data_IF_938687517497
#
_entry.id   IF_938687517497
#
_cell.length_a   1.000
_cell.length_b   1.000
_cell.length_c   1.000
_cell.angle_alpha   90.00
_cell.angle_beta   90.00
_cell.angle_gamma   90.00
#
_symmetry.space_group_name_H-M   'P 1'
#
loop_
_entity.id
_entity.type
_entity.pdbx_description
1 polymer ?
#
# COMPACT_ATOMS: atom_id res chain seq x y z
N UNK A 1 -25.17 14.13 -23.55
CA UNK A 1 -25.34 14.94 -22.22
C UNK A 1 -23.64 14.88 -22.42
N UNK A 2 -22.79 15.76 -22.52
CA UNK A 2 -21.14 15.48 -22.77
C UNK A 2 -20.84 15.64 -21.71
N UNK A 3 -19.91 13.95 -20.88
CA UNK A 3 -19.32 14.12 -19.93
C UNK A 3 -17.96 14.45 -20.44
N UNK A 4 -17.68 15.87 -19.47
CA UNK A 4 -16.52 16.49 -19.49
C UNK A 4 -15.61 15.17 -18.79
N UNK A 5 -14.44 15.10 -19.71
CA UNK A 5 -13.49 14.16 -19.36
C UNK A 5 -12.68 14.53 -18.40
N UNK A 6 -12.10 13.85 -17.22
CA UNK A 6 -11.34 13.99 -16.38
C UNK A 6 -9.89 14.57 -17.15
N UNK A 7 -9.05 15.68 -16.85
CA UNK A 7 -8.27 16.71 -16.60
C UNK A 7 -7.28 15.82 -16.16
N UNK A 8 -6.41 15.14 -16.89
CA UNK A 8 -4.94 14.61 -15.77
C UNK A 8 -3.97 16.22 -15.54
N UNK A 9 -3.21 15.76 -14.35
CA UNK A 9 -2.85 16.54 -13.51
C UNK A 9 -1.44 15.94 -13.34
N UNK A 10 -0.42 16.31 -14.13
CA UNK A 10 1.12 15.84 -13.54
C UNK A 10 1.00 15.95 -11.68
N UNK A 11 2.45 15.28 -10.91
CA UNK A 11 2.28 15.36 -10.19
C UNK A 11 4.10 15.36 -10.23
N UNK A 12 4.76 16.07 -9.43
CA UNK A 12 4.37 17.12 -8.64
C UNK A 12 4.01 17.99 -9.70
N UNK A 13 2.89 18.98 -9.14
CA UNK A 13 2.26 20.15 -9.35
C UNK A 13 3.40 20.64 -9.97
N UNK A 14 3.15 21.90 -11.38
CA UNK A 14 4.68 22.41 -11.91
C UNK A 14 5.15 23.46 -10.40
N UNK A 15 4.54 24.12 -9.90
CA UNK A 15 5.03 25.17 -8.90
C UNK A 15 5.69 24.49 -7.52
N UNK A 16 5.64 22.83 -7.87
CA UNK A 16 6.80 22.19 -7.13
C UNK A 16 7.93 21.26 -7.89
N UNK A 17 8.11 21.48 -9.31
CA UNK A 17 8.99 20.49 -10.16
C UNK A 17 9.99 20.73 -9.33
N UNK A 18 10.93 21.39 -8.75
CA UNK A 18 12.16 21.57 -8.04
C UNK A 18 12.17 21.14 -6.51
N UNK A 19 10.83 20.83 -6.19
CA UNK A 19 10.64 20.46 -4.72
C UNK A 19 11.18 18.80 -4.81
N UNK A 20 12.62 18.64 -4.38
CA UNK A 20 12.41 16.76 -3.90
C UNK A 20 11.27 16.18 -3.33
N UNK A 21 10.94 14.68 -4.16
CA UNK A 21 9.43 14.31 -3.82
C UNK A 21 9.85 13.61 -1.97
N UNK A 22 10.78 13.59 -1.84
CA UNK A 22 10.81 13.17 -0.51
C UNK A 22 10.42 14.46 0.55
N UNK A 23 10.94 15.61 0.54
CA UNK A 23 10.42 16.90 1.21
C UNK A 23 8.77 16.85 0.51
N UNK A 24 8.19 16.15 -0.42
CA UNK A 24 6.79 16.81 -0.44
C UNK A 24 6.16 15.47 0.09
N UNK A 25 6.73 14.57 -0.11
CA UNK A 25 5.94 13.62 0.92
C UNK A 25 6.24 13.75 2.31
N UNK A 26 7.35 14.51 3.19
CA UNK A 26 7.37 14.39 4.32
C UNK A 26 5.93 15.78 4.72
N UNK A 27 5.79 16.51 3.68
CA UNK A 27 5.26 17.72 4.16
C UNK A 27 3.71 17.19 4.18
N UNK A 28 3.28 16.11 3.08
CA UNK A 28 2.23 15.85 2.70
C UNK A 28 1.50 15.18 4.19
N UNK A 29 2.63 14.00 5.11
CA UNK A 29 2.46 13.03 5.75
C UNK A 29 2.25 14.16 6.98
N UNK A 30 2.53 15.31 7.39
CA UNK A 30 2.53 16.22 8.34
C UNK A 30 1.37 16.84 8.26
N UNK A 31 0.29 16.74 7.02
CA UNK A 31 -0.83 17.56 6.87
C UNK A 31 -1.93 16.48 6.84
N UNK A 32 -1.32 14.92 6.90
CA UNK A 32 -2.38 14.09 7.06
C UNK A 32 -3.54 13.84 8.41
N UNK A 33 -3.26 13.72 9.59
CA UNK A 33 -4.26 13.81 10.69
C UNK A 33 -5.01 14.76 10.46
N UNK A 34 -5.19 16.02 9.66
CA UNK A 34 -6.00 17.61 9.32
C UNK A 34 -7.17 16.41 8.05
N UNK A 35 -7.23 15.56 7.14
CA UNK A 35 -7.10 15.04 6.07
C UNK A 35 -7.77 13.62 6.45
N UNK A 36 -7.00 13.13 6.98
CA UNK A 36 -7.60 10.98 7.16
C UNK A 36 -9.27 11.37 7.97
N UNK A 37 -9.59 12.09 8.66
CA UNK A 37 -10.94 12.19 9.28
C UNK A 37 -11.90 12.64 8.51
N UNK A 38 -11.40 13.23 7.17
CA UNK A 38 -12.46 14.43 6.57
C UNK A 38 -12.57 14.01 5.27
N UNK A 39 -13.24 12.44 4.64
CA UNK A 39 -13.55 11.92 3.65
C UNK A 39 -14.39 13.06 2.35
N UNK A 40 -14.80 13.73 2.86
CA UNK A 40 -15.43 15.03 2.39
C UNK A 40 -14.45 15.44 1.57
N UNK A 41 -13.28 15.94 2.27
CA UNK A 41 -12.43 16.59 1.55
C UNK A 41 -11.64 15.72 0.33
N UNK A 42 -11.83 14.64 0.05
CA UNK A 42 -11.37 13.96 -0.77
C UNK A 42 -11.57 14.20 -2.33
N UNK A 43 -10.90 14.01 -2.67
CA UNK A 43 -10.38 14.26 -4.42
C UNK A 43 -10.54 13.42 -5.61
N UNK A 44 -10.42 11.84 -4.70
CA UNK A 44 -10.38 11.01 -5.65
C UNK A 44 -10.87 9.74 -4.24
N UNK A 45 -11.45 8.82 -5.93
CA UNK A 45 -12.23 7.65 -5.01
C UNK A 45 -11.80 6.19 -5.73
N UNK A 46 -11.37 5.43 -5.06
CA UNK A 46 -10.57 4.12 -5.49
C UNK A 46 -11.94 2.98 -5.08
N UNK A 47 -12.81 2.50 -6.23
CA UNK A 47 -13.27 1.18 -6.22
C UNK A 47 -12.66 -0.07 -6.55
N UNK A 48 -12.23 -0.99 -5.81
CA UNK A 48 -11.60 -2.63 -5.31
C UNK A 48 -12.47 -3.62 -5.71
N UNK A 49 -12.61 -4.32 -6.30
CA UNK A 49 -13.48 -5.34 -6.60
C UNK A 49 -12.99 -6.41 -5.62
N UNK A 50 -13.88 -6.79 -4.54
CA UNK A 50 -14.06 -7.77 -3.61
C UNK A 50 -14.60 -9.44 -4.50
N UNK A 51 -13.42 -9.90 -5.07
CA UNK A 51 -13.97 -11.35 -5.91
C UNK A 51 -15.23 -11.87 -5.36
N UNK A 52 -16.50 -11.53 -5.57
CA UNK A 52 -17.54 -12.67 -5.04
C UNK A 52 -17.48 -14.38 -5.26
N UNK A 53 -16.44 -14.53 -6.08
CA UNK A 53 -16.33 -16.29 -6.57
C UNK A 53 -14.84 -16.63 -6.21
N UNK A 54 -14.40 -16.27 -5.44
CA UNK A 54 -12.81 -17.61 -5.69
C UNK A 54 -13.00 -18.44 -3.97
N UNK A 55 -14.86 -18.90 -3.83
CA UNK A 55 -14.71 -20.33 -3.35
C UNK A 55 -15.04 -21.55 -3.98
N UNK A 56 -15.12 -20.99 -5.36
CA UNK A 56 -15.06 -22.10 -6.61
C UNK A 56 -13.80 -23.13 -6.51
N UNK A 57 -12.93 -23.07 -5.66
CA UNK A 57 -11.82 -23.74 -5.81
C UNK A 57 -10.73 -24.82 -4.58
N UNK A 58 -11.77 -24.86 -3.89
CA UNK A 58 -11.34 -25.71 -2.73
C UNK A 58 -12.33 -27.14 -3.19
N UNK A 59 -11.75 -27.43 -3.96
CA UNK A 59 -12.33 -28.68 -4.18
C UNK A 59 -11.79 -29.92 -2.73
N UNK A 60 -13.14 -30.31 -2.38
CA UNK A 60 -13.61 -31.49 -1.26
C UNK A 60 -14.55 -31.85 -1.47
N UNK A 61 -14.72 -33.09 -1.71
CA UNK A 61 -15.48 -33.84 -1.74
C UNK A 61 -17.41 -34.04 -1.52
N UNK A 62 -17.51 -34.40 -2.36
CA UNK A 62 -18.80 -35.68 -2.28
C UNK A 62 -19.84 -35.47 -1.45
N UNK A 63 -21.03 -35.16 -2.03
CA UNK A 63 -22.12 -35.78 -1.24
C UNK A 63 -22.91 -36.90 -2.37
N UNK A 64 -23.16 -38.08 -2.15
CA UNK A 64 -23.82 -38.81 -2.52
C UNK A 64 -25.08 -38.65 -2.95
N UNK A 65 -25.43 -39.14 -4.15
CA UNK A 65 -26.81 -39.50 -4.61
C UNK A 65 -28.48 -39.42 -3.69
N UNK A 66 -28.96 -38.41 -3.25
CA UNK A 66 -30.04 -38.27 -3.57
C UNK A 66 -31.13 -37.87 -4.26
N UNK A 67 -31.53 -39.03 -4.98
CA UNK A 67 -32.51 -38.65 -6.25
C UNK A 67 -33.92 -38.29 -5.66
N UNK A 68 -34.38 -37.34 -5.60
CA UNK A 68 -35.69 -36.43 -5.53
C UNK A 68 -36.39 -35.91 -6.57
N UNK A 69 -36.87 -36.62 -7.79
CA UNK A 69 -37.03 -35.32 -8.32
C UNK A 69 -38.19 -34.63 -8.33
N UNK A 70 -38.32 -33.75 -8.34
CA UNK A 70 -39.04 -32.14 -8.26
C UNK A 70 -39.13 -31.69 -9.44
N UNK A 71 -39.81 -30.96 -10.40
CA UNK A 71 -40.06 -30.63 -11.55
C UNK A 71 -39.91 -28.68 -11.58
N UNK A 72 -38.94 -28.58 -12.38
CA UNK A 72 -38.88 -27.04 -13.25
C UNK A 72 -39.48 -25.70 -13.07
N UNK A 73 -38.86 -25.24 -11.84
CA UNK A 73 -38.86 -23.73 -11.51
C UNK A 73 -37.49 -23.20 -11.96
N UNK A 74 -37.99 -22.27 -12.59
CA UNK A 74 -36.85 -21.20 -13.59
C UNK A 74 -35.76 -20.69 -12.68
N UNK A 75 -34.18 -20.67 -13.25
CA UNK A 75 -33.49 -20.23 -12.39
C UNK A 75 -33.80 -18.59 -12.40
N UNK A 76 -33.71 -18.58 -10.71
CA UNK A 76 -33.56 -17.41 -10.54
C UNK A 76 -32.42 -16.77 -9.92
N UNK A 77 -31.99 -16.17 -11.60
CA UNK A 77 -30.88 -15.68 -11.48
C UNK A 77 -30.57 -14.47 -10.19
N UNK A 78 -30.54 -14.72 -9.01
CA UNK A 78 -30.15 -14.04 -8.13
C UNK A 78 -28.52 -13.24 -8.95
N UNK A 79 -28.96 -11.88 -8.95
CA UNK A 79 -28.08 -10.88 -9.57
C UNK A 79 -27.20 -10.56 -8.11
N UNK A 80 -26.61 -11.46 -7.36
CA UNK A 80 -25.59 -10.82 -6.31
C UNK A 80 -24.59 -10.06 -6.67
N UNK A 81 -25.09 -8.81 -6.54
CA UNK A 81 -24.43 -7.54 -6.70
C UNK A 81 -22.84 -7.60 -6.34
N UNK A 82 -21.87 -7.44 -7.46
CA UNK A 82 -20.19 -7.72 -6.98
C UNK A 82 -19.48 -6.97 -6.06
N UNK A 83 -19.69 -7.63 -4.79
CA UNK A 83 -19.16 -7.02 -3.60
C UNK A 83 -17.23 -6.18 -4.21
N UNK A 84 -17.88 -4.58 -3.51
CA UNK A 84 -16.71 -3.83 -3.53
C UNK A 84 -16.37 -2.96 -2.41
N UNK A 85 -14.77 -2.77 -2.18
CA UNK A 85 -14.20 -2.21 -1.50
C UNK A 85 -14.62 -0.49 -1.91
N UNK A 86 -14.81 0.41 -1.79
CA UNK A 86 -14.56 1.55 -2.22
C UNK A 86 -14.01 2.20 -0.84
N UNK A 87 -12.94 3.39 -1.48
CA UNK A 87 -12.53 4.13 -0.25
C UNK A 87 -12.15 5.87 -1.08
N UNK A 88 -12.45 6.61 0.21
CA UNK A 88 -11.82 8.13 -0.61
C UNK A 88 -10.65 9.00 -0.16
N UNK A 89 -10.07 9.07 -0.92
CA UNK A 89 -8.80 9.05 -0.67
C UNK A 89 -7.82 10.94 -1.66
N UNK A 90 -6.81 11.30 -1.05
CA UNK A 90 -6.49 12.60 -1.91
C UNK A 90 -5.29 11.97 -2.53
N UNK A 91 -5.73 12.76 -4.51
CA UNK A 91 -4.79 12.48 -5.31
C UNK A 91 -3.26 12.64 -4.78
N UNK A 92 -2.93 13.45 -4.58
CA UNK A 92 -1.45 13.58 -3.98
C UNK A 92 -0.67 12.92 -2.87
N UNK A 93 -1.60 12.69 -2.20
CA UNK A 93 -0.76 11.21 -1.36
C UNK A 93 -0.67 10.03 -2.06
N UNK A 94 -1.88 9.40 -3.07
CA UNK A 94 -1.52 8.32 -4.34
C UNK A 94 -0.27 8.87 -5.02
N UNK A 95 -0.36 9.66 -6.11
CA UNK A 95 0.40 10.16 -6.40
C UNK A 95 1.78 10.23 -6.24
N UNK A 96 2.33 10.66 -4.89
CA UNK A 96 3.21 10.83 -3.98
C UNK A 96 3.86 9.33 -4.08
N UNK A 97 3.62 8.50 -3.87
CA UNK A 97 3.93 7.04 -3.37
C UNK A 97 3.19 6.04 -4.44
N UNK A 98 2.78 5.76 -5.52
CA UNK A 98 2.24 4.87 -6.55
C UNK A 98 3.07 5.49 -7.43
N UNK A 99 3.58 4.99 -8.29
CA UNK A 99 4.18 5.30 -9.73
C UNK A 99 2.96 5.28 -10.80
N UNK A 100 2.14 3.59 -10.35
CA UNK A 100 1.43 3.54 -11.16
C UNK A 100 0.25 4.71 -10.66
N UNK A 101 -0.57 5.15 -10.07
CA UNK A 101 -1.16 5.76 -9.88
C UNK A 101 -0.99 6.87 -10.28
N UNK A 102 0.03 7.78 -10.29
CA UNK A 102 0.74 8.52 -10.91
C UNK A 102 0.62 8.56 -11.88
N UNK A 103 1.13 7.60 -12.98
CA UNK A 103 0.96 7.69 -14.44
C UNK A 103 -0.21 7.90 -14.92
N UNK A 104 -1.22 6.82 -14.65
CA UNK A 104 -2.81 6.52 -14.60
C UNK A 104 -3.43 8.15 -14.54
N UNK A 105 -3.25 8.81 -13.79
CA UNK A 105 -3.88 10.23 -12.69
C UNK A 105 -3.12 11.08 -13.66
N UNK A 106 -1.74 11.04 -14.72
CA UNK A 106 -1.21 11.97 -15.47
C UNK A 106 -1.59 11.60 -16.77
N UNK A 107 -2.88 10.65 -17.00
CA UNK A 107 -2.98 10.65 -18.35
C UNK A 107 -2.16 9.64 -18.99
N UNK A 108 -1.31 9.08 -18.28
CA UNK A 108 -0.58 7.52 -19.25
C UNK A 108 -1.57 6.41 -19.41
N UNK A 109 -1.57 5.74 -20.36
CA UNK A 109 -2.42 4.59 -20.88
C UNK A 109 -2.07 3.72 -19.88
N UNK A 110 -3.22 3.02 -19.55
CA UNK A 110 -2.63 1.85 -18.19
C UNK A 110 -1.32 0.43 -18.81
N UNK A 111 -1.78 0.50 -19.92
CA UNK A 111 -1.38 -0.68 -21.13
C UNK A 111 0.75 -0.38 -20.90
N UNK A 112 0.93 1.08 -20.94
CA UNK A 112 2.23 1.60 -21.42
C UNK A 112 2.83 1.19 -19.57
N UNK A 113 2.26 1.86 -19.05
CA UNK A 113 2.32 1.60 -17.47
C UNK A 113 3.05 0.42 -16.71
N UNK A 114 1.89 -0.81 -16.92
CA UNK A 114 2.33 -1.78 -17.25
C UNK A 114 3.78 -2.65 -17.39
N UNK A 115 3.61 -2.24 -18.55
CA UNK A 115 4.93 -2.58 -19.93
C UNK A 115 6.07 -1.83 -18.94
N UNK A 116 6.06 -0.83 -18.42
CA UNK A 116 7.18 -0.61 -17.85
C UNK A 116 7.40 -0.78 -16.58
N UNK A 117 6.43 -1.50 -15.85
CA UNK A 117 6.62 -1.98 -14.63
C UNK A 117 7.18 -3.46 -14.40
N UNK A 118 6.51 -4.42 -15.56
CA UNK A 118 7.25 -5.50 -16.03
C UNK A 118 8.69 -5.58 -16.65
N UNK A 119 8.83 -4.39 -16.87
CA UNK A 119 10.18 -4.36 -18.00
C UNK A 119 11.60 -3.42 -17.57
N UNK A 120 11.69 -4.35 -16.32
CA UNK A 120 13.13 -4.33 -15.76
C UNK A 120 14.34 -4.82 -16.96
N UNK A 121 14.28 -4.08 -18.26
CA UNK A 121 15.46 -3.93 -19.22
C UNK A 121 16.72 -5.30 -18.87
N UNK A 122 15.54 -6.74 -18.70
CA UNK A 122 16.72 -7.91 -19.21
C UNK A 122 16.88 -7.88 -20.36
N UNK A 123 17.85 -7.53 -21.10
CA UNK A 123 17.94 -7.75 -22.92
C UNK A 123 17.60 -9.23 -22.64
N UNK A 124 16.95 -9.03 -24.03
CA UNK A 124 15.98 -10.43 -24.57
C UNK A 124 17.08 -11.03 -25.30
N UNK A 125 17.92 -11.99 -24.77
CA UNK A 125 18.66 -13.14 -25.53
C UNK A 125 17.74 -13.54 -26.78
N UNK A 126 17.57 -13.69 -27.67
CA UNK A 126 16.55 -14.41 -28.68
C UNK A 126 17.14 -16.07 -28.43
N UNK A 127 16.37 -16.63 -27.76
CA UNK A 127 16.37 -17.98 -27.12
C UNK A 127 15.93 -18.82 -27.97
N UNK A 128 15.80 -19.36 -29.08
CA UNK A 128 15.11 -20.08 -29.65
C UNK A 128 14.25 -21.71 -29.02
N UNK A 129 12.98 -21.37 -28.39
CA UNK A 129 12.84 -22.11 -27.88
C UNK A 129 11.36 -22.55 -27.64
N UNK A 130 10.14 -23.85 -28.11
CA UNK A 130 8.88 -23.63 -28.14
C UNK A 130 8.08 -23.71 -26.63
N UNK A 131 7.19 -22.82 -27.13
CA UNK A 131 6.29 -22.67 -25.71
C UNK A 131 5.75 -23.63 -25.38
N UNK A 132 6.07 -24.02 -24.08
CA UNK A 132 4.78 -24.85 -23.20
C UNK A 132 3.95 -24.56 -23.58
N UNK A 133 2.42 -25.58 -23.82
CA UNK A 133 1.28 -25.23 -23.50
C UNK A 133 0.43 -24.77 -22.38
N UNK A 134 0.65 -23.21 -21.76
CA UNK A 134 0.41 -22.68 -20.42
C UNK A 134 -1.45 -22.56 -20.68
N UNK A 135 -1.83 -23.20 -19.47
CA UNK A 135 -3.79 -23.00 -19.55
C UNK A 135 -3.46 -21.33 -19.46
N UNK A 136 -4.34 -21.08 -20.44
CA UNK A 136 -5.11 -19.09 -20.57
C UNK A 136 -6.05 -18.99 -19.67
N UNK A 137 -5.02 -19.00 -18.49
CA UNK A 137 -5.68 -17.95 -17.39
C UNK A 137 -5.75 -16.53 -17.90
N UNK A 138 -7.16 -15.98 -17.68
CA UNK A 138 -7.56 -14.90 -18.50
C UNK A 138 -6.64 -13.91 -17.88
N UNK A 139 -6.47 -12.52 -18.44
CA UNK A 139 -5.28 -11.59 -18.01
C UNK A 139 -6.02 -10.75 -16.93
N UNK A 140 -5.20 -9.97 -15.91
CA UNK A 140 -5.60 -9.63 -14.66
C UNK A 140 -6.45 -8.17 -15.26
N UNK A 141 -7.22 -8.17 -14.61
CA UNK A 141 -8.01 -7.05 -15.07
C UNK A 141 -7.02 -5.92 -14.83
N UNK A 142 -7.59 -4.14 -15.79
CA UNK A 142 -6.28 -3.55 -15.38
C UNK A 142 -6.93 -2.11 -15.18
N UNK A 143 -5.84 -1.53 -14.34
CA UNK A 143 -6.26 -0.29 -13.81
C UNK A 143 -7.06 0.69 -14.63
N UNK A 144 -8.28 1.42 -14.23
CA UNK A 144 -8.83 2.36 -15.09
C UNK A 144 -9.04 3.43 -14.22
N UNK A 145 -9.85 4.38 -15.23
CA UNK A 145 -10.62 5.37 -14.96
C UNK A 145 -12.27 5.06 -14.99
N UNK A 146 -13.24 5.76 -14.20
CA UNK A 146 -14.31 5.56 -14.27
C UNK A 146 -14.89 6.84 -15.08
N UNK A 147 -16.47 6.67 -15.76
CA UNK A 147 -17.23 7.88 -15.88
C UNK A 147 -17.13 8.38 -14.56
N UNK A 148 -16.35 9.49 -14.47
CA UNK A 148 -16.89 10.72 -12.98
C UNK A 148 -16.54 11.87 -13.28
N UNK A 149 -16.87 12.77 -12.34
CA UNK A 149 -16.83 14.17 -12.58
C UNK A 149 -14.84 14.69 -12.47
N UNK A 150 -14.87 15.87 -13.36
CA UNK A 150 -13.65 16.41 -13.48
C UNK A 150 -12.79 16.41 -12.49
N UNK A 151 -13.66 16.54 -11.26
CA UNK A 151 -12.86 17.34 -10.05
C UNK A 151 -12.77 16.24 -9.50
N UNK A 152 -13.16 14.48 -9.40
CA UNK A 152 -13.04 13.73 -8.52
C UNK A 152 -13.12 12.28 -9.56
N UNK A 153 -11.98 12.13 -10.02
CA UNK A 153 -11.39 10.93 -10.45
C UNK A 153 -11.69 9.72 -9.23
N UNK A 154 -12.43 8.85 -10.23
CA UNK A 154 -12.88 7.43 -9.74
C UNK A 154 -11.90 6.25 -10.12
N UNK A 155 -11.13 5.26 -10.01
CA UNK A 155 -10.46 4.78 -10.17
C UNK A 155 -10.53 3.27 -10.22
N UNK A 156 -11.17 2.74 -10.88
CA UNK A 156 -11.02 0.59 -10.73
C UNK A 156 -9.58 0.22 -10.50
N UNK A 157 -9.30 0.09 -9.53
CA UNK A 157 -8.50 -0.73 -9.40
C UNK A 157 -8.24 -2.02 -8.83
N UNK A 158 -7.89 -3.10 -9.44
CA UNK A 158 -8.02 -4.55 -9.24
C UNK A 158 -6.59 -4.45 -8.66
N UNK A 159 -6.51 -5.00 -7.26
CA UNK A 159 -5.15 -5.37 -6.42
C UNK A 159 -5.59 -6.68 -5.93
N UNK A 160 -4.21 -7.33 -6.47
CA UNK A 160 -3.65 -8.74 -5.72
C UNK A 160 -4.40 -8.88 -4.32
N UNK A 161 -3.81 -8.39 -3.50
CA UNK A 161 -4.83 -8.31 -2.33
C UNK A 161 -5.50 -7.23 -1.56
N UNK A 162 -7.03 -7.43 -1.73
CA UNK A 162 -7.90 -6.17 -1.34
C UNK A 162 -7.56 -5.64 0.28
N UNK A 163 -7.26 -6.89 1.01
CA UNK A 163 -7.16 -6.33 2.65
C UNK A 163 -6.04 -5.52 2.97
N UNK A 164 -4.79 -6.33 2.04
CA UNK A 164 -3.73 -5.30 2.27
C UNK A 164 -3.79 -3.86 1.74
N UNK A 165 -4.46 -3.55 0.81
CA UNK A 165 -4.72 -2.11 0.19
C UNK A 165 -4.86 -1.00 1.36
N UNK A 166 -5.75 -1.79 2.42
CA UNK A 166 -6.22 -0.48 3.57
C UNK A 166 -5.05 0.16 4.37
N UNK A 167 -4.48 -0.85 5.02
CA UNK A 167 -3.29 -0.97 5.41
C UNK A 167 -2.18 0.15 4.86
N UNK A 168 -1.87 -0.27 3.60
CA UNK A 168 -0.91 0.42 2.46
C UNK A 168 -1.63 2.34 2.02
N UNK A 169 -2.83 2.44 2.25
CA UNK A 169 -3.51 3.53 2.38
C UNK A 169 -3.23 4.42 3.76
N UNK A 170 -3.33 3.12 4.76
CA UNK A 170 -3.25 4.13 5.89
C UNK A 170 -1.18 4.36 6.03
N UNK A 171 -0.11 3.74 5.66
CA UNK A 171 1.06 4.24 5.60
C UNK A 171 1.35 5.16 4.34
N UNK A 172 0.33 5.46 3.38
CA UNK A 172 0.83 6.60 2.53
C UNK A 172 0.50 7.67 3.30
N UNK A 173 -0.88 7.67 4.02
CA UNK A 173 -0.95 8.61 5.24
C UNK A 173 0.23 8.98 6.32
N UNK A 174 0.47 8.57 6.67
CA UNK A 174 1.05 8.54 7.99
C UNK A 174 2.77 7.99 8.39
N UNK A 175 3.09 7.14 7.51
CA UNK A 175 4.28 7.07 7.12
C UNK A 175 4.72 5.74 8.02
N UNK A 176 3.93 5.46 9.06
CA UNK A 176 4.18 4.08 9.89
C UNK A 176 3.26 2.79 9.84
N UNK A 177 4.49 1.26 9.65
CA UNK A 177 4.62 0.41 9.35
C UNK A 177 3.89 -0.51 10.59
N UNK A 178 3.99 0.56 11.24
CA UNK A 178 3.15 -0.70 12.58
C UNK A 178 1.98 -1.38 12.79
N UNK A 179 1.05 -0.87 12.12
CA UNK A 179 -0.33 -1.46 11.83
C UNK A 179 -0.20 -2.45 10.81
N UNK A 180 0.50 -2.24 9.76
CA UNK A 180 0.90 -3.27 8.87
C UNK A 180 1.84 -4.56 9.24
N UNK A 181 2.90 -4.25 10.41
CA UNK A 181 3.64 -5.47 10.89
C UNK A 181 2.52 -6.07 12.25
N UNK A 182 1.50 -5.21 12.72
CA UNK A 182 0.34 -5.95 13.73
C UNK A 182 -0.01 -6.77 12.84
N UNK A 183 -0.73 -6.52 11.95
CA UNK A 183 -2.11 -7.34 11.34
C UNK A 183 -0.97 -8.72 10.62
N UNK A 184 0.11 -8.44 9.93
CA UNK A 184 0.92 -9.45 9.53
C UNK A 184 1.36 -10.62 10.40
N UNK A 185 2.05 -10.34 11.70
CA UNK A 185 1.76 -10.34 12.94
C UNK A 185 0.64 -11.63 13.19
N UNK A 186 -0.91 -10.88 13.23
CA UNK A 186 -2.09 -11.49 13.47
C UNK A 186 -2.35 -12.28 11.99
N UNK A 187 -1.79 -12.72 11.09
CA UNK A 187 -2.14 -13.33 10.31
C UNK A 187 -3.31 -13.06 9.44
N UNK A 188 -3.68 -11.65 9.90
CA UNK A 188 -4.94 -11.27 9.37
C UNK A 188 -4.34 -10.54 7.65
N UNK A 189 -3.33 -10.37 7.71
CA UNK A 189 -2.81 -10.11 6.12
C UNK A 189 -1.78 -11.06 5.94
N UNK A 190 -1.61 -11.73 4.80
CA UNK A 190 -0.60 -12.23 3.84
C UNK A 190 0.48 -11.19 3.53
N UNK A 191 1.96 -12.03 3.79
CA UNK A 191 3.07 -11.17 2.94
C UNK A 191 3.27 -11.36 1.76
N UNK A 192 2.61 -11.90 1.31
CA UNK A 192 3.08 -12.40 -0.11
C UNK A 192 1.85 -11.83 -1.11
N UNK A 193 0.49 -11.31 -0.54
CA UNK A 193 -0.39 -10.29 -1.11
C UNK A 193 0.02 -8.97 -0.98
N UNK A 194 1.02 -8.70 -0.15
CA UNK A 194 1.20 -7.12 0.30
C UNK A 194 2.41 -7.08 -0.53
N UNK A 195 3.28 -7.65 -0.66
CA UNK A 195 4.60 -7.74 -1.68
C UNK A 195 4.13 -7.30 -3.07
N UNK A 196 3.01 -8.22 -3.31
CA UNK A 196 2.55 -8.18 -4.80
C UNK A 196 1.74 -6.87 -4.82
N UNK A 197 0.79 -6.49 -3.92
CA UNK A 197 0.17 -5.11 -3.79
C UNK A 197 1.21 -3.85 -4.57
N UNK A 198 2.74 -4.15 -3.49
CA UNK A 198 3.48 -2.70 -3.17
C UNK A 198 4.14 -2.87 -4.64
N UNK A 199 4.74 -3.82 -5.23
CA UNK A 199 5.07 -4.27 -6.49
C UNK A 199 4.14 -3.83 -7.37
N UNK A 200 2.93 -4.74 -7.44
CA UNK A 200 1.54 -3.51 -8.52
C UNK A 200 1.68 -2.09 -8.93
N UNK A 201 1.37 -1.69 -7.81
CA UNK A 201 1.19 -0.16 -7.24
C UNK A 201 2.58 0.37 -7.74
N UNK A 202 3.75 -0.25 -8.04
CA UNK A 202 4.79 0.78 -8.09
C UNK A 202 5.53 1.66 -6.96
N UNK A 203 4.85 1.03 -5.68
CA UNK A 203 5.37 2.13 -4.87
C UNK A 203 7.00 1.83 -4.29
N UNK A 204 7.63 3.08 -3.41
CA UNK A 204 8.34 3.83 -2.95
C UNK A 204 9.41 2.05 -2.64
N UNK A 205 11.03 2.54 -2.60
CA UNK A 205 11.71 1.92 -1.95
C UNK A 205 11.27 1.72 -0.54
N UNK A 206 11.20 3.04 0.53
CA UNK A 206 10.67 3.58 1.53
C UNK A 206 10.06 1.79 2.28
N UNK A 207 9.12 1.87 1.49
CA UNK A 207 8.03 0.36 2.39
C UNK A 207 8.92 -0.62 2.05
N UNK A 208 9.25 -0.91 1.05
CA UNK A 208 10.16 -1.92 0.62
C UNK A 208 11.21 -2.71 1.90
N UNK A 209 12.00 -0.73 2.11
CA UNK A 209 12.66 -1.51 3.31
C UNK A 209 12.68 -1.77 4.44
N UNK A 210 11.31 -1.24 4.76
CA UNK A 210 10.80 -1.50 6.23
C UNK A 210 10.28 -3.13 6.39
N UNK A 211 9.50 -3.19 5.52
CA UNK A 211 8.99 -4.48 5.60
C UNK A 211 9.78 -5.49 5.21
N UNK A 212 10.91 -5.56 4.12
CA UNK A 212 11.93 -6.29 4.20
C UNK A 212 12.65 -6.42 5.32
N UNK A 213 13.11 -5.52 6.48
CA UNK A 213 13.61 -5.55 7.65
C UNK A 213 12.78 -6.63 8.75
N UNK A 214 11.42 -5.97 8.83
CA UNK A 214 10.54 -7.05 9.23
C UNK A 214 10.50 -8.49 9.12
N UNK A 215 10.36 -8.64 7.62
CA UNK A 215 10.54 -9.98 7.22
C UNK A 215 11.65 -11.14 7.89
N UNK A 216 12.91 -10.04 7.52
CA UNK A 216 14.55 -11.09 8.18
C UNK A 216 14.07 -11.15 9.57
N UNK A 217 13.79 -10.03 10.60
CA UNK A 217 13.61 -10.36 11.83
C UNK A 217 12.49 -11.30 11.86
N UNK A 218 11.43 -11.38 11.59
CA UNK A 218 10.77 -12.65 11.46
C UNK A 218 11.55 -14.20 11.11
N UNK A 219 12.23 -14.26 10.37
CA UNK A 219 12.74 -15.15 10.06
C UNK A 219 14.03 -15.59 10.80
N UNK A 220 14.76 -14.69 11.26
CA UNK A 220 15.58 -14.91 12.68
C UNK A 220 15.05 -15.38 13.78
N UNK A 221 13.80 -15.00 14.23
CA UNK A 221 12.69 -15.60 15.30
C UNK A 221 12.76 -17.04 15.08
N UNK A 222 12.13 -17.21 13.91
CA UNK A 222 11.92 -18.32 13.37
C UNK A 222 12.91 -19.39 13.62
N UNK A 223 13.90 -19.01 13.36
CA UNK A 223 15.31 -19.72 13.38
C UNK A 223 15.54 -19.89 14.88
N UNK A 224 15.60 -18.75 15.23
CA UNK A 224 15.91 -19.01 16.96
C UNK A 224 15.05 -20.12 17.54
N UNK A 225 14.05 -20.09 16.97
CA UNK A 225 13.04 -20.94 17.90
C UNK A 225 13.20 -22.46 18.09
N UNK A 226 13.69 -23.14 16.18
CA UNK A 226 13.95 -24.34 16.30
C UNK A 226 14.48 -24.93 16.59
N UNK A 227 15.89 -24.18 17.37
CA UNK A 227 17.10 -24.84 17.57
C UNK A 227 17.01 -24.99 19.28
N UNK A 228 16.33 -24.27 20.25
CA UNK A 228 16.11 -24.46 21.72
C UNK A 228 15.42 -25.64 21.78
N UNK A 229 14.48 -26.67 20.97
CA UNK A 229 13.56 -27.83 21.16
C UNK A 229 14.48 -28.65 20.62
N UNK A 230 15.58 -28.93 20.46
CA UNK A 230 16.47 -29.96 19.39
C UNK A 230 17.65 -30.39 20.92
N UNK A 231 17.42 -29.80 22.16
CA UNK A 231 18.15 -29.99 23.40
C UNK A 231 18.13 -31.91 24.00
N UNK A 232 17.38 -32.77 22.79
CA UNK A 232 17.12 -34.05 23.44
C UNK A 232 18.52 -34.52 24.01
N UNK A 233 19.13 -34.38 24.82
CA UNK A 233 20.27 -35.68 25.75
C UNK A 233 20.60 -36.42 24.80
N UNK A 234 22.03 -36.24 24.23
CA UNK A 234 23.13 -36.82 23.74
C UNK A 234 24.02 -36.40 23.89
N UNK A 235 24.40 -36.28 25.57
CA UNK A 235 25.69 -36.31 26.10
C UNK A 235 26.91 -37.44 25.33
N UNK A 236 27.23 -37.05 24.06
CA UNK A 236 28.08 -37.49 23.06
C UNK A 236 29.37 -37.27 23.35
N UNK A 237 30.12 -37.43 24.66
CA UNK A 237 32.09 -37.11 24.79
C UNK A 237 32.50 -37.85 23.79
N UNK A 238 32.76 -37.06 22.66
CA UNK A 238 33.63 -37.02 21.22
C UNK A 238 34.30 -35.96 21.42
N UNK A 239 35.66 -36.43 21.77
CA UNK A 239 36.82 -35.38 21.63
C UNK A 239 37.34 -35.94 19.97
N UNK A 240 36.76 -35.02 19.48
CA UNK A 240 37.24 -34.26 18.00
C UNK A 240 38.09 -33.57 17.72
N UNK A 241 39.58 -33.28 18.40
CA UNK A 241 40.35 -32.81 17.52
C UNK A 241 40.78 -32.76 16.22
N UNK A 242 39.38 -31.54 15.40
CA UNK A 242 40.34 -31.36 14.22
C UNK A 242 40.73 -29.98 13.83
N UNK A 243 42.05 -30.39 13.33
CA UNK A 243 43.09 -29.32 13.18
C UNK A 243 42.17 -28.08 12.35
N UNK A 244 42.91 -26.61 13.22
CA UNK A 244 43.07 -25.58 12.65
C UNK A 244 44.09 -25.95 10.81
N UNK A 245 43.26 -25.33 9.63
CA UNK A 245 43.12 -25.13 8.43
C UNK A 245 43.43 -23.82 8.33
N UNK A 246 44.37 -23.45 8.72
CA UNK A 246 44.66 -21.91 8.31
C UNK A 246 44.87 -21.82 6.28
N UNK A 247 43.66 -21.06 5.57
CA UNK A 247 43.29 -21.00 4.65
C UNK A 247 43.62 -19.21 3.87
N UNK A 248 45.35 -19.27 3.60
CA UNK A 248 45.61 -18.07 2.92
C UNK A 248 45.23 -18.30 1.57
N UNK A 249 44.89 -17.67 1.62
CA UNK A 249 44.66 -17.52 -0.20
C UNK A 249 44.05 -16.13 -0.80
N UNK A 250 45.54 -14.90 -0.80
CA UNK A 250 45.82 -14.35 -2.05
C UNK A 250 45.31 -13.63 -2.82
N UNK A 251 45.52 -12.28 -2.86
CA UNK A 251 45.97 -10.92 -3.32
C UNK A 251 45.04 -11.46 -5.00
N UNK A 252 43.76 -10.58 -5.53
CA UNK A 252 44.26 -10.45 -6.96
C UNK A 252 43.91 -8.82 -7.06
N UNK A 253 44.70 -8.21 -7.34
CA UNK A 253 44.52 -6.74 -8.17
C UNK A 253 43.86 -7.10 -9.23
N UNK A 254 43.36 -6.56 -9.91
CA UNK A 254 42.77 -6.25 -11.04
C UNK A 254 42.93 -4.88 -11.49
N UNK A 255 43.64 -4.56 -12.37
CA UNK A 255 44.02 -3.03 -13.10
C UNK A 255 42.73 -2.96 -13.97
N UNK A 256 42.58 -1.55 -13.74
CA UNK A 256 42.21 -0.44 -15.20
C UNK A 256 41.47 -0.67 -16.56
N UNK A 257 40.35 -0.11 -16.57
CA UNK A 257 40.18 0.63 -17.98
C UNK A 257 39.29 1.59 -18.00
N UNK A 258 39.97 3.29 -18.26
CA UNK A 258 39.46 4.37 -18.79
C UNK A 258 38.60 5.25 -18.35
N UNK A 259 39.16 5.87 -17.52
CA UNK A 259 38.83 7.74 -17.51
C UNK A 259 38.48 8.26 -18.56
N UNK A 260 38.11 8.45 -19.31
CA UNK A 260 37.55 10.10 -20.64
C UNK A 260 37.58 11.13 -20.26
N UNK A 261 39.05 11.98 -19.96
CA UNK A 261 38.86 13.08 -19.56
C UNK A 261 38.36 13.70 -20.46
N UNK A 262 37.36 14.94 -20.61
CA UNK A 262 37.09 16.61 -20.90
C UNK A 262 38.10 17.46 -20.31
N UNK A 263 38.77 18.09 -20.74
CA UNK A 263 39.29 19.50 -20.36
C UNK A 263 38.49 20.45 -20.48
N UNK A 264 38.36 21.34 -19.36
CA UNK A 264 37.42 22.01 -19.84
C UNK A 264 38.12 22.86 -18.22
N UNK A 265 39.24 24.11 -19.13
CA UNK A 265 39.64 25.34 -18.94
C UNK A 265 39.02 26.30 -17.85
N UNK A 266 39.11 26.50 -16.96
CA UNK A 266 38.07 27.65 -16.33
C UNK A 266 38.90 28.10 -15.00
N UNK A 267 40.27 28.98 -15.07
CA UNK A 267 40.85 29.62 -14.02
C UNK A 267 40.15 30.48 -13.22
N UNK A 268 39.81 29.84 -11.79
CA UNK A 268 39.48 31.37 -10.84
C UNK A 268 39.78 30.77 -9.57
N UNK A 269 40.88 31.35 -8.77
CA UNK A 269 41.23 31.54 -8.18
C UNK A 269 40.86 31.94 -6.97
N UNK A 270 40.40 31.47 -5.70
CA UNK A 270 39.77 32.14 -4.73
C UNK A 270 40.03 31.12 -3.29
N UNK A 271 41.70 30.91 -2.96
CA UNK A 271 41.47 30.16 -1.48
C UNK A 271 40.43 30.73 -0.65
N UNK A 272 39.92 29.70 0.52
CA UNK A 272 40.20 29.97 1.77
C UNK A 272 39.75 28.35 2.16
N UNK A 273 40.19 28.13 3.39
CA UNK A 273 40.67 26.98 4.11
C UNK A 273 39.15 27.23 5.08
N UNK A 274 38.15 26.13 5.27
CA UNK A 274 37.68 25.94 6.43
C UNK A 274 37.33 24.55 6.69
N UNK A 275 38.80 23.64 7.86
CA UNK A 275 38.58 22.36 8.65
C UNK A 275 37.27 22.65 9.00
N UNK A 276 36.67 21.37 9.25
CA UNK A 276 35.23 20.98 10.08
C UNK A 276 34.82 20.01 9.69
N UNK A 277 35.58 18.51 10.48
CA UNK A 277 35.57 17.39 11.24
C UNK A 277 33.88 17.54 11.02
N UNK A 278 32.99 16.33 11.11
CA UNK A 278 32.51 16.13 11.34
C UNK A 278 31.63 14.41 11.21
N UNK A 279 31.89 13.26 11.35
CA UNK A 279 30.80 12.16 11.09
C UNK A 279 29.82 12.42 11.71
N UNK A 280 28.52 12.52 10.57
CA UNK A 280 27.64 12.35 11.35
C UNK A 280 27.32 10.76 11.65
N UNK A 281 27.84 10.34 12.91
CA UNK A 281 27.00 9.10 13.45
C UNK A 281 25.60 9.02 13.27
N UNK A 282 24.79 8.39 12.97
CA UNK A 282 22.95 7.98 13.07
C UNK A 282 23.64 7.68 14.59
N UNK A 283 23.33 8.27 15.14
CA UNK A 283 22.35 7.76 16.57
C UNK A 283 22.01 6.51 16.74
N UNK A 284 22.42 5.55 17.09
CA UNK A 284 22.01 4.27 17.73
C UNK A 284 20.53 4.78 19.21
N UNK A 285 20.14 4.57 18.57
CA UNK A 285 18.81 4.37 19.43
C UNK A 285 18.77 3.76 20.94
N UNK A 286 18.78 4.63 21.73
CA UNK A 286 19.10 4.39 23.01
C UNK A 286 17.77 4.12 23.84
N UNK A 287 17.14 2.85 23.71
CA UNK A 287 15.98 1.89 24.45
C UNK A 287 16.16 2.65 25.78
N UNK A 288 15.37 3.65 25.97
CA UNK A 288 14.90 4.03 27.44
C UNK A 288 14.66 2.73 28.28
N UNK A 289 14.96 2.86 29.68
CA UNK A 289 14.29 1.95 30.66
C UNK A 289 12.95 1.68 30.21
N UNK A 290 12.51 0.56 30.15
CA UNK A 290 10.94 0.18 30.33
C UNK A 290 11.48 -0.21 31.91
N UNK A 291 11.08 1.02 32.96
CA UNK A 291 10.78 0.92 34.40
C UNK A 291 9.37 1.81 34.86
N UNK A 292 8.26 1.71 34.46
CA UNK A 292 6.97 2.51 34.43
C UNK A 292 6.35 1.48 35.88
N UNK A 293 6.63 2.08 36.77
CA UNK A 293 6.05 2.09 38.40
C UNK A 293 4.70 1.94 38.09
N UNK A 294 3.53 1.25 38.48
CA UNK A 294 2.25 0.99 38.93
C UNK A 294 1.90 1.86 39.95
N UNK A 295 1.65 3.19 39.64
CA UNK A 295 0.91 3.94 41.00
C UNK A 295 -0.66 3.19 40.86
N UNK A 296 -1.28 2.90 41.96
CA UNK A 296 -2.62 2.34 42.18
C UNK A 296 -3.08 3.97 42.67
N UNK A 297 -3.97 4.64 41.62
CA UNK A 297 -4.65 5.27 41.99
C UNK A 297 -5.77 5.19 42.07
N UNK A 298 -6.33 5.27 43.39
CA UNK A 298 -7.69 4.70 44.10
C UNK A 298 -9.18 5.47 43.00
N UNK A 299 -9.86 4.56 42.71
CA UNK A 299 -11.14 4.94 42.51
C UNK A 299 -11.94 5.75 43.19
N UNK A 300 -12.07 7.21 42.69
CA UNK A 300 -13.42 7.96 43.34
C UNK A 300 -14.44 7.79 42.34
N UNK A 301 -15.64 7.90 43.20
CA UNK A 301 -16.92 7.19 42.21
C UNK A 301 -17.38 9.00 42.70
N UNK A 302 -17.92 8.86 41.10
CA UNK A 302 -18.43 10.16 41.22
C UNK A 302 -19.96 9.94 40.31
N UNK A 303 -20.68 9.76 41.24
CA UNK A 303 -22.04 9.69 40.40
C UNK A 303 -22.66 10.89 39.85
N UNK A 304 -22.77 10.96 39.46
CA UNK A 304 -24.22 12.25 38.28
C UNK A 304 -24.64 11.56 37.37
N UNK A 305 -25.52 10.62 37.14
CA UNK A 305 -26.80 10.87 36.82
C UNK A 305 -27.89 11.99 36.48
N UNK A 306 -28.42 12.24 35.42
CA UNK A 306 -29.84 12.55 35.27
C UNK A 306 -30.18 12.11 33.63
N UNK A 307 -31.25 11.44 33.64
CA UNK A 307 -32.20 11.42 32.69
C UNK A 307 -32.21 11.65 31.61
N UNK A 308 -32.73 10.20 31.06
CA UNK A 308 -32.70 10.29 29.65
C UNK A 308 -34.49 10.78 28.94
N UNK A 309 -34.51 11.87 28.30
CA UNK A 309 -35.60 12.50 28.14
C UNK A 309 -36.51 12.32 26.66
N UNK A 310 -37.62 11.37 26.70
CA UNK A 310 -38.00 10.99 25.28
C UNK A 310 -38.11 12.20 23.88
N UNK A 311 -38.19 11.58 23.20
CA UNK A 311 -38.00 12.49 22.20
C UNK A 311 -40.23 12.46 21.44
N UNK A 312 -40.21 13.54 21.61
CA UNK A 312 -41.30 14.53 21.62
C UNK A 312 -41.81 14.22 19.78
N UNK A 313 -43.03 13.64 19.72
CA UNK A 313 -43.53 14.56 18.10
C UNK A 313 -43.57 15.72 17.53
N UNK A 314 -42.69 16.06 16.43
CA UNK A 314 -42.59 17.64 15.65
C UNK A 314 -44.33 17.26 15.06
N UNK A 315 -45.06 18.30 15.44
CA UNK A 315 -46.58 18.90 15.11
C UNK A 315 -45.95 19.42 13.83
N UNK A 316 -46.80 19.01 12.73
CA UNK A 316 -47.29 20.07 11.85
C UNK A 316 -47.43 21.45 11.72
N UNK A 317 -47.23 22.46 10.73
CA UNK A 317 -47.43 23.68 11.08
C UNK A 317 -47.82 24.40 9.54
N UNK A 318 -48.82 25.25 9.61
CA UNK A 318 -50.09 25.24 8.27
C UNK A 318 -50.17 26.06 7.40
N UNK A 319 -50.50 25.41 6.11
CA UNK A 319 -51.29 26.32 5.17
C UNK A 319 -51.15 27.83 5.30
N UNK A 320 -50.73 28.58 4.40
CA UNK A 320 -50.52 30.18 4.58
C UNK A 320 -50.71 30.71 3.09
N UNK A 321 -52.19 31.01 3.32
CA UNK A 321 -52.86 32.20 1.89
C UNK A 321 -52.17 32.87 0.91
N UNK A 322 -52.48 32.62 -0.08
CA UNK A 322 -52.28 33.60 -1.15
C UNK A 322 -51.55 35.14 -0.96
N UNK A 323 -51.34 35.63 -2.28
CA UNK A 323 -51.80 36.51 -3.25
C UNK A 323 -52.12 36.25 -4.59
N UNK A 324 -53.61 37.49 -4.89
CA UNK A 324 -53.89 37.44 -6.02
C UNK A 324 -52.69 38.51 -7.21
N UNK A 325 -52.96 37.76 -8.18
CA UNK A 325 -52.32 38.53 -9.36
C UNK A 325 -53.47 38.48 -10.34
N UNK A 326 -53.67 40.27 -10.71
CA UNK A 326 -54.80 40.63 -11.54
C UNK A 326 -54.06 40.76 -12.80
N UNK A 327 -54.90 41.18 -14.18
CA UNK A 327 -54.75 41.18 -15.34
C UNK A 327 -53.28 41.86 -15.76
N UNK A 328 -53.36 41.84 -17.60
CA UNK A 328 -52.98 42.30 -18.21
C UNK A 328 -53.25 41.15 -20.14
N UNK A 329 -54.51 41.42 -20.28
CA UNK A 329 -54.21 42.53 -21.81
C UNK A 329 -53.05 42.23 -22.42
N UNK A 330 -52.62 41.60 -23.64
CA UNK A 330 -53.85 41.79 -24.63
C UNK A 330 -54.60 40.12 -25.25
#
# INVERSE_FOLDING_TARGET
MHTVAFVPRPFPPPALADVPLEYIIHQLRRLAPHYWSKPETSDCTIVVPLDSASTATSGRCSRPYSISAAPADAPVWASTEPTRMVMKVHMDYLCAHSALLRGLLGGASPFDLLSALSGGSRPRTPASAPPPSKLITPPPPLPCLLPSPPTRPTIYLPVPDPKSLRMLVHFIYFGATSYIEDALDAGELTWDGLARNIEYLGMGSEIRACLGQWYARRRRLLRSRAVTDSDSASESDTDTDVSSWESDDEDMETASTAVTLVETDSESDEELPMDVTTAAECPARVDPPRGRTRTQRRLGHSTSDPTFGRPRPSHSTPEGSRPARRHSED
#
